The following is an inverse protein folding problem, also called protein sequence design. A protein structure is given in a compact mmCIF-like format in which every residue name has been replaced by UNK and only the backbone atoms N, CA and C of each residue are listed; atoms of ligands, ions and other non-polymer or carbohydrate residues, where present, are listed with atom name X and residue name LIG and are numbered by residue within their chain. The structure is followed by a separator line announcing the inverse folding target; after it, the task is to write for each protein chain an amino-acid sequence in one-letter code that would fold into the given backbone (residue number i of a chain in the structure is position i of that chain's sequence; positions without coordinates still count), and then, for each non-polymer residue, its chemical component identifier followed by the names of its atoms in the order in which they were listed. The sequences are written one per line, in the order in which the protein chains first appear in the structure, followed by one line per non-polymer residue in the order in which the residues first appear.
data_IF_080202762109
#
_entry.id   IF_080202762109
#
_cell.length_a   1.000
_cell.length_b   1.000
_cell.length_c   1.000
_cell.angle_alpha   90.00
_cell.angle_beta   90.00
_cell.angle_gamma   90.00
#
_symmetry.space_group_name_H-M   'P 1'
#
loop_
_entity.id
_entity.type
_entity.pdbx_description
1 polymer ?
#
# COMPACT_ATOMS: atom_id res chain seq x y z
N UNK A 1 -14.62 5.08 -16.62
CA UNK A 1 -15.01 3.47 -15.74
C UNK A 1 -13.54 3.28 -15.11
N UNK A 2 -12.63 3.31 -15.56
CA UNK A 2 -11.40 2.79 -14.86
C UNK A 2 -11.33 3.52 -13.52
N UNK A 3 -10.89 5.50 -13.97
CA UNK A 3 -10.96 6.36 -12.93
C UNK A 3 -12.26 6.74 -11.78
N UNK A 4 -13.09 5.98 -12.38
CA UNK A 4 -13.87 5.48 -10.75
C UNK A 4 -13.87 4.59 -9.92
N UNK A 5 -13.02 3.51 -10.38
CA UNK A 5 -12.66 2.40 -9.11
C UNK A 5 -11.03 2.72 -8.81
N UNK A 6 -9.80 3.91 -9.45
CA UNK A 6 -9.38 4.34 -8.67
C UNK A 6 -9.48 5.40 -8.16
N UNK A 7 -10.38 6.21 -8.05
CA UNK A 7 -10.99 6.92 -6.86
C UNK A 7 -11.67 6.34 -5.63
N UNK A 8 -12.20 5.23 -5.89
CA UNK A 8 -13.04 4.38 -5.13
C UNK A 8 -11.75 4.16 -4.47
N UNK A 9 -10.64 3.28 -5.04
CA UNK A 9 -9.67 2.58 -4.41
C UNK A 9 -8.81 3.72 -3.21
N UNK A 10 -8.66 5.08 -4.19
CA UNK A 10 -7.97 5.93 -3.01
C UNK A 10 -8.46 6.20 -2.01
N UNK A 11 -10.28 6.45 -1.70
CA UNK A 11 -10.99 6.35 -1.32
C UNK A 11 -10.92 5.45 0.47
N UNK A 12 -11.13 4.24 -0.15
CA UNK A 12 -10.81 2.85 0.60
C UNK A 12 -9.61 2.98 1.30
N UNK A 13 -8.29 2.58 0.33
CA UNK A 13 -6.93 3.01 1.29
C UNK A 13 -6.69 4.06 1.98
N UNK A 14 -7.52 5.52 2.47
CA UNK A 14 -7.57 6.40 2.88
C UNK A 14 -8.27 6.09 4.26
N UNK A 15 -9.44 5.81 4.18
CA UNK A 15 -10.07 5.23 4.94
C UNK A 15 -9.70 3.99 5.84
N UNK A 16 -8.67 2.67 5.39
CA UNK A 16 -7.99 1.57 5.41
C UNK A 16 -6.74 2.30 6.73
N UNK A 17 -5.81 3.23 6.03
CA UNK A 17 -4.72 3.96 7.14
C UNK A 17 -5.47 5.05 8.00
N UNK A 18 -6.69 5.29 7.63
CA UNK A 18 -7.25 6.20 9.24
C UNK A 18 -7.32 5.24 10.21
N UNK A 19 -8.01 4.05 9.88
CA UNK A 19 -8.22 2.72 10.67
C UNK A 19 -7.07 2.10 11.67
N UNK A 20 -5.85 2.38 11.10
CA UNK A 20 -5.23 1.77 11.78
C UNK A 20 -4.32 2.90 12.81
N UNK A 21 -3.96 4.40 11.85
CA UNK A 21 -3.48 5.10 13.12
C UNK A 21 -4.78 5.54 14.11
N UNK A 22 -5.50 5.23 14.11
CA UNK A 22 -7.25 5.41 15.59
C UNK A 22 -6.42 3.71 15.80
N UNK A 23 -6.36 2.82 15.59
CA UNK A 23 -5.62 1.28 16.39
C UNK A 23 -4.19 1.40 16.91
N UNK A 24 -3.79 2.38 16.81
CA UNK A 24 -2.07 2.92 17.19
C UNK A 24 -2.53 3.63 18.53
N UNK A 25 -3.52 4.92 17.97
CA UNK A 25 -3.76 5.84 19.34
C UNK A 25 -4.64 4.64 20.22
N UNK A 26 -5.11 3.64 20.03
CA UNK A 26 -6.03 3.19 21.21
C UNK A 26 -5.11 2.01 21.56
N UNK A 27 -3.51 2.14 21.48
CA UNK A 27 -3.13 1.49 21.65
C UNK A 27 -2.93 -0.26 21.86
N UNK A 28 -3.68 -0.60 20.58
CA UNK A 28 -4.07 -1.99 19.95
C UNK A 28 -2.92 -2.54 19.49
N UNK A 29 -2.60 -3.87 19.72
CA UNK A 29 -2.14 -4.81 19.29
C UNK A 29 -1.97 -4.75 17.78
N UNK A 30 -1.19 -4.11 17.07
CA UNK A 30 -0.64 -4.45 15.59
C UNK A 30 -0.87 -5.49 14.54
N UNK A 31 -0.70 -6.48 15.49
CA UNK A 31 -0.30 -7.63 14.67
C UNK A 31 -2.34 -8.73 15.12
N UNK A 32 -2.26 -8.01 15.90
CA UNK A 32 -4.16 -8.66 15.86
C UNK A 32 -4.96 -7.84 15.19
N UNK A 33 -4.82 -6.21 14.94
CA UNK A 33 -5.47 -5.76 13.97
C UNK A 33 -5.52 -5.83 12.41
N UNK A 34 -4.19 -6.25 12.28
CA UNK A 34 -3.84 -7.01 10.88
C UNK A 34 -4.72 -7.89 10.61
N UNK A 35 -4.49 -9.71 11.82
CA UNK A 35 -5.63 -10.45 11.77
C UNK A 35 -6.97 -10.02 11.68
N UNK A 36 -7.34 -9.18 12.03
CA UNK A 36 -8.62 -9.17 11.90
C UNK A 36 -8.81 -8.23 10.12
N UNK A 37 -8.30 -7.55 9.86
CA UNK A 37 -8.06 -7.30 8.46
C UNK A 37 -7.87 -8.08 7.77
N UNK A 38 -7.37 -9.76 7.65
CA UNK A 38 -7.12 -10.39 6.59
C UNK A 38 -8.83 -11.56 7.03
N UNK A 39 -8.77 -11.67 8.13
CA UNK A 39 -10.33 -12.32 8.21
C UNK A 39 -11.36 -11.71 7.69
N UNK A 40 -11.45 -10.30 7.44
CA UNK A 40 -12.55 -9.47 7.34
C UNK A 40 -12.55 -9.46 5.50
N UNK A 41 -11.36 -9.58 5.01
CA UNK A 41 -11.32 -9.64 3.67
C UNK A 41 -11.75 -11.20 3.07
N UNK A 42 -11.47 -12.25 3.97
CA UNK A 42 -11.73 -13.64 3.70
C UNK A 42 -13.04 -13.58 4.23
N UNK A 43 -13.50 -13.46 4.57
CA UNK A 43 -15.13 -13.42 4.74
C UNK A 43 -15.65 -12.34 3.75
N UNK A 44 -15.59 -11.35 3.21
CA UNK A 44 -15.60 -10.77 1.72
C UNK A 44 -15.73 -11.57 0.64
N UNK A 45 -14.44 -12.32 0.74
CA UNK A 45 -14.04 -12.83 -0.52
C UNK A 45 -14.82 -14.24 -0.28
N UNK A 46 -14.99 -14.86 0.67
CA UNK A 46 -16.28 -16.46 0.45
C UNK A 46 -17.33 -15.85 0.30
N UNK A 47 -17.98 -14.71 0.68
CA UNK A 47 -19.49 -14.26 0.63
C UNK A 47 -19.57 -13.81 -1.52
N UNK A 48 -18.58 -13.14 -1.66
CA UNK A 48 -18.80 -13.20 -3.10
C UNK A 48 -18.15 -14.66 -4.12
N UNK A 49 -17.75 -15.59 -3.97
CA UNK A 49 -17.11 -16.96 -4.71
C UNK A 49 -18.60 -17.43 -3.94
N UNK A 50 -19.23 -17.60 -2.88
CA UNK A 50 -20.41 -18.00 -2.62
C UNK A 50 -21.71 -17.89 -3.85
N UNK A 51 -21.86 -16.29 -4.01
CA UNK A 51 -22.62 -15.88 -5.06
C UNK A 51 -22.33 -15.92 -6.90
N UNK A 52 -21.16 -16.00 -7.15
CA UNK A 52 -20.39 -15.86 -8.07
C UNK A 52 -19.74 -17.67 -8.92
N UNK A 53 -19.47 -18.29 -8.16
CA UNK A 53 -18.84 -19.79 -8.22
C UNK A 53 -17.16 -19.56 -7.97
N UNK A 54 -16.53 -20.45 -8.01
CA UNK A 54 -15.44 -20.46 -7.99
C UNK A 54 -14.66 -21.09 -9.48
N UNK A 55 -13.75 -20.16 -9.45
CA UNK A 55 -13.34 -20.73 -11.09
C UNK A 55 -11.63 -21.07 -10.40
N UNK A 56 -11.27 -22.31 -9.97
CA UNK A 56 -9.85 -22.74 -9.59
C UNK A 56 -8.93 -22.52 -10.19
N UNK A 57 -7.83 -21.79 -10.23
CA UNK A 57 -6.72 -21.43 -10.97
C UNK A 57 -4.97 -21.31 -10.08
N UNK A 58 -4.31 -22.90 -10.28
CA UNK A 58 -2.96 -22.88 -9.22
C UNK A 58 -1.83 -21.73 -9.16
N UNK A 59 -2.80 -21.22 -10.81
CA UNK A 59 -1.32 -20.03 -10.86
C UNK A 59 -2.02 -18.72 -10.14
N UNK A 60 -3.21 -18.31 -10.12
CA UNK A 60 -3.73 -17.08 -9.37
C UNK A 60 -3.60 -17.54 -7.79
N UNK A 61 -3.68 -19.17 -7.35
CA UNK A 61 -3.99 -19.63 -5.93
C UNK A 61 -1.85 -19.17 -5.21
N UNK A 62 -0.85 -19.91 -6.44
CA UNK A 62 -0.08 -19.24 -5.72
C UNK A 62 0.40 -17.63 -5.61
N UNK A 63 0.20 -16.85 -6.58
CA UNK A 63 0.07 -15.57 -6.61
C UNK A 63 -0.56 -14.75 -6.10
N UNK A 64 -1.68 -15.24 -5.33
CA UNK A 64 -2.46 -14.85 -4.39
C UNK A 64 -1.53 -15.16 -2.72
N UNK A 65 -1.27 -16.43 -2.97
CA UNK A 65 -0.44 -16.88 -1.37
C UNK A 65 0.55 -15.85 -1.41
N UNK A 66 1.41 -15.92 -2.39
CA UNK A 66 2.84 -14.79 -2.13
C UNK A 66 2.26 -13.10 -2.19
N UNK A 67 1.45 -13.19 -2.98
CA UNK A 67 1.21 -11.31 -2.66
C UNK A 67 0.58 -11.05 -1.16
N UNK A 68 -0.28 -12.26 -0.40
CA UNK A 68 -0.76 -11.90 1.09
C UNK A 68 0.27 -11.82 1.70
N UNK A 69 1.09 -12.82 1.46
CA UNK A 69 2.33 -12.88 2.36
C UNK A 69 3.25 -11.59 2.04
N UNK A 70 3.44 -10.94 1.23
CA UNK A 70 4.55 -9.62 1.19
C UNK A 70 3.34 -8.65 1.50
N UNK A 71 2.55 -8.60 1.59
CA UNK A 71 1.48 -7.48 1.61
C UNK A 71 0.98 -7.93 3.38
N UNK A 72 1.02 -9.08 4.15
CA UNK A 72 1.34 -9.28 5.45
C UNK A 72 2.74 -8.21 5.97
N UNK A 73 3.64 -8.78 5.82
CA UNK A 73 4.77 -8.71 6.11
C UNK A 73 4.97 -6.64 5.70
N UNK A 74 4.75 -6.31 4.83
CA UNK A 74 4.54 -5.20 4.55
C UNK A 74 3.59 -4.17 5.22
N UNK A 75 2.30 -4.30 5.50
CA UNK A 75 1.77 -3.92 6.44
C UNK A 75 2.24 -3.70 7.76
N UNK A 76 2.59 -5.09 8.20
CA UNK A 76 3.25 -4.85 9.45
C UNK A 76 4.42 -4.01 10.00
N UNK A 77 5.29 -3.83 9.36
CA UNK A 77 6.22 -2.90 8.99
C UNK A 77 6.66 -1.56 9.01
N UNK A 78 4.98 -1.32 8.00
CA UNK A 78 4.56 -0.01 7.76
C UNK A 78 4.12 0.70 9.06
N UNK A 79 3.47 0.22 9.53
CA UNK A 79 2.42 0.12 11.23
C UNK A 79 3.15 0.34 12.02
N UNK A 80 4.61 -0.41 11.59
CA UNK A 80 5.78 -0.36 12.96
C UNK A 80 6.21 0.66 13.05
N UNK A 81 6.32 1.26 11.30
CA UNK A 81 7.13 2.47 11.51
C UNK A 81 6.40 3.92 11.76
N UNK A 82 4.89 3.61 11.66
CA UNK A 82 4.20 4.47 11.62
C UNK A 82 3.63 4.67 13.66
N UNK A 83 4.01 3.83 14.53
CA UNK A 83 3.97 4.01 15.60
C UNK A 83 5.10 5.37 16.02
N UNK A 84 6.13 5.40 15.16
CA UNK A 84 7.11 6.04 15.60
C UNK A 84 7.44 7.38 14.84
N UNK A 85 7.17 7.38 13.70
CA UNK A 85 6.99 8.45 12.66
C UNK A 85 5.83 9.22 12.20
N UNK A 86 5.90 10.29 11.40
CA UNK A 86 4.98 10.95 11.02
C UNK A 86 4.36 10.22 9.76
N UNK A 87 3.50 10.35 10.24
CA UNK A 87 2.23 9.49 9.17
C UNK A 87 2.09 10.05 7.68
N UNK A 88 2.35 10.97 7.23
CA UNK A 88 2.85 12.04 5.99
C UNK A 88 4.22 11.55 5.71
N UNK A 89 5.67 10.97 6.67
CA UNK A 89 6.78 10.68 5.59
C UNK A 89 6.69 9.60 4.88
N UNK A 90 5.96 8.54 5.82
CA UNK A 90 5.56 6.94 5.81
C UNK A 90 4.41 6.74 4.41
N UNK A 91 3.77 7.78 4.19
CA UNK A 91 2.96 7.46 2.80
C UNK A 91 4.05 8.41 2.19
N UNK A 92 5.32 9.31 1.72
CA UNK A 92 5.95 9.83 1.06
C UNK A 92 6.50 8.52 0.53
N UNK A 93 7.18 7.88 1.41
CA UNK A 93 8.31 6.71 1.27
C UNK A 93 7.50 5.58 0.37
N UNK A 94 6.04 5.46 0.68
CA UNK A 94 5.47 4.56 -0.28
C UNK A 94 5.18 4.93 -1.43
N UNK A 95 4.68 6.27 -1.53
CA UNK A 95 4.52 7.08 -2.88
C UNK A 95 5.89 6.44 -3.40
N UNK A 96 6.64 6.84 -2.97
CA UNK A 96 8.10 6.25 -3.98
C UNK A 96 8.13 4.92 -4.73
N UNK A 97 7.91 4.16 -3.55
CA UNK A 97 7.63 2.82 -3.93
C UNK A 97 6.88 2.48 -4.83
N UNK A 98 5.84 3.37 -5.44
CA UNK A 98 5.13 3.27 -6.59
C UNK A 98 5.46 3.47 -7.89
N UNK A 99 7.37 3.85 -7.80
CA UNK A 99 8.04 3.76 -8.84
C UNK A 99 8.95 2.65 -9.26
N UNK A 100 8.54 1.89 -8.67
CA UNK A 100 9.38 0.48 -8.84
C UNK A 100 8.79 -0.78 -9.31
N UNK A 101 7.24 -0.85 -9.07
CA UNK A 101 5.98 -0.88 -10.44
C UNK A 101 6.33 -0.64 -11.63
N UNK A 102 6.86 0.54 -11.62
CA UNK A 102 6.35 1.52 -13.07
C UNK A 102 7.77 0.82 -13.90
N UNK A 103 8.81 1.29 -13.16
CA UNK A 103 9.98 0.71 -13.48
C UNK A 103 10.15 -1.07 -14.01
N UNK A 104 9.56 -1.77 -13.08
CA UNK A 104 9.55 -3.35 -13.57
C UNK A 104 8.78 -3.37 -14.33
N UNK A 105 7.72 -3.23 -14.65
CA UNK A 105 6.74 -3.11 -16.20
C UNK A 105 7.30 -2.70 -17.19
N UNK A 106 8.43 -1.82 -17.40
CA UNK A 106 8.94 -1.45 -18.88
C UNK A 106 10.40 -2.77 -18.94
N UNK A 107 10.96 -3.38 -18.04
CA UNK A 107 11.82 -4.53 -17.88
C UNK A 107 11.05 -5.51 -18.04
N UNK A 108 9.86 -6.39 -17.75
CA UNK A 108 9.34 -7.88 -17.23
C UNK A 108 8.09 -7.70 -18.12
N UNK A 109 7.53 -6.46 -18.57
CA UNK A 109 6.72 -6.67 -19.25
C UNK A 109 6.76 -5.51 -20.93
N UNK A 110 7.71 -4.97 -20.81
CA UNK A 110 8.00 -4.50 -22.10
C UNK A 110 7.33 -3.42 -22.84
N UNK A 111 6.88 -2.44 -21.39
CA UNK A 111 6.11 -1.34 -21.59
C UNK A 111 6.73 -0.07 -22.16
N UNK A 112 6.48 0.48 -23.29
CA UNK A 112 6.78 1.69 -23.53
C UNK A 112 6.50 2.67 -22.91
N UNK A 113 7.27 3.67 -22.17
CA UNK A 113 7.41 5.04 -21.77
C UNK A 113 6.65 5.96 -22.39
N UNK A 114 5.92 6.51 -22.51
CA UNK A 114 5.50 8.26 -23.27
C UNK A 114 6.73 9.05 -22.64
N UNK A 115 6.91 9.72 -23.08
CA UNK A 115 7.80 10.88 -22.27
C UNK A 115 7.42 11.66 -21.25
N UNK A 116 5.67 11.50 -20.95
CA UNK A 116 5.17 12.27 -20.07
C UNK A 116 5.22 11.65 -18.80
N UNK A 117 5.59 10.07 -19.11
CA UNK A 117 5.80 9.03 -18.13
C UNK A 117 7.05 8.96 -17.25
N UNK A 118 7.91 9.32 -18.71
CA UNK A 118 9.28 9.52 -17.93
C UNK A 118 9.81 10.27 -17.23
N UNK A 119 9.36 11.69 -17.84
CA UNK A 119 9.08 13.01 -16.52
C UNK A 119 8.55 13.05 -15.40
N UNK A 120 7.42 12.27 -14.87
CA UNK A 120 6.71 11.94 -14.00
C UNK A 120 7.85 10.84 -13.24
N UNK A 121 8.50 9.72 -13.29
CA UNK A 121 9.26 9.14 -12.79
C UNK A 121 10.43 9.87 -12.41
N UNK A 122 11.20 10.50 -12.78
CA UNK A 122 11.78 11.42 -12.89
C UNK A 122 11.84 12.47 -11.29
N UNK A 123 10.44 13.16 -11.81
CA UNK A 123 9.84 14.01 -10.92
C UNK A 123 9.70 13.15 -9.22
N UNK A 124 9.45 12.04 -8.96
CA UNK A 124 8.70 10.97 -7.60
C UNK A 124 10.24 11.36 -6.93
N UNK A 125 11.56 10.73 -7.09
CA UNK A 125 12.30 11.47 -6.56
C UNK A 125 12.66 12.47 -6.28
N UNK A 126 12.57 13.66 -6.79
CA UNK A 126 12.54 14.99 -6.30
C UNK A 126 11.61 15.45 -5.27
N UNK A 127 10.22 15.34 -5.91
CA UNK A 127 9.02 15.13 -4.49
C UNK A 127 9.26 14.93 -3.46
N UNK A 128 10.30 13.30 -3.34
CA UNK A 128 10.67 12.85 -1.92
C UNK A 128 11.41 13.42 -1.43
N UNK A 129 12.26 14.31 -1.50
CA UNK A 129 13.77 15.20 -1.39
C UNK A 129 12.90 16.23 -0.45
N UNK A 130 12.13 17.05 -1.35
CA UNK A 130 11.08 18.31 -0.95
C UNK A 130 10.21 18.29 -0.19
N UNK A 131 9.61 16.74 -0.06
CA UNK A 131 8.39 16.43 1.27
C UNK A 131 8.94 16.06 2.30
N UNK A 132 10.44 15.33 2.38
CA UNK A 132 11.29 14.80 3.49
C UNK A 132 11.31 16.00 4.47
N UNK A 133 10.61 16.07 5.68
CA UNK A 133 11.03 16.84 6.47
C UNK A 133 11.95 16.84 7.39
N UNK A 134 12.77 18.03 6.99
CA UNK A 134 14.53 18.15 7.32
C UNK A 134 14.29 17.54 8.60
N UNK A 135 16.05 17.75 9.10
CA UNK A 135 16.32 17.24 10.71
C UNK A 135 15.71 18.44 11.59
N UNK A 136 14.55 19.16 11.23
CA UNK A 136 14.08 20.25 11.90
C UNK A 136 14.16 19.93 13.45
N UNK A 137 13.95 18.61 14.11
CA UNK A 137 13.18 18.81 15.36
C UNK A 137 14.33 17.49 16.36
N UNK A 138 15.87 17.62 16.35
CA UNK A 138 16.70 17.46 17.37
C UNK A 138 17.53 18.26 18.31
N UNK A 139 16.70 19.69 18.08
CA UNK A 139 17.73 20.72 18.87
C UNK A 139 16.45 21.48 19.15
N UNK A 140 15.73 21.56 19.64
CA UNK A 140 14.69 21.49 21.04
C UNK A 140 13.97 20.96 21.86
N UNK A 141 14.96 20.34 22.98
CA UNK A 141 14.86 20.32 24.45
C UNK A 141 15.46 19.51 25.36
#
# INVERSE_FOLDING_TARGET
MGYLYLALSTALITVWALCYKFAVRYKCDLLGVNFWLYVGSTIVVAAYFYTTGCKWSNAAAILGVVSGVACFVSTVAFFYHIRTGVLAVSWTVIGLALGFPVLASIFVWHENPSLKQIIGLVLIPIAFVLCNPGKEKETSK
#
